data_IF_857722724054
#
_entry.id   IF_857722724054
#
_cell.length_a   1.000
_cell.length_b   1.000
_cell.length_c   1.000
_cell.angle_alpha   90.00
_cell.angle_beta   90.00
_cell.angle_gamma   90.00
#
_symmetry.space_group_name_H-M   'P 1'
#
loop_
_entity.id
_entity.type
_entity.pdbx_description
1 polymer ?
#
# COMPACT_ATOMS: atom_id res chain seq x y z
N UNK A 1 -18.90 5.10 16.59
CA UNK A 1 -17.72 4.00 17.02
C UNK A 1 -16.64 2.88 16.34
N UNK A 2 -17.64 2.20 15.21
CA UNK A 2 -16.63 1.96 14.81
C UNK A 2 -15.17 2.20 14.09
N UNK A 3 -16.12 4.11 12.90
CA UNK A 3 -15.05 4.40 12.06
C UNK A 3 -13.79 5.20 13.60
N UNK A 4 -13.86 5.36 14.46
CA UNK A 4 -13.34 6.00 15.25
C UNK A 4 -12.12 5.07 15.74
N UNK A 5 -12.28 3.34 15.61
CA UNK A 5 -11.71 2.79 16.30
C UNK A 5 -10.61 2.05 14.87
N UNK A 6 -11.23 2.37 13.58
CA UNK A 6 -10.63 2.16 12.35
C UNK A 6 -10.00 3.12 12.07
N UNK A 7 -9.81 4.25 12.39
CA UNK A 7 -8.65 5.98 12.22
C UNK A 7 -7.91 5.66 13.42
N UNK A 8 -8.04 5.06 14.63
CA UNK A 8 -6.98 5.03 15.62
C UNK A 8 -5.84 3.68 15.12
N UNK A 9 -6.59 2.68 14.27
CA UNK A 9 -5.65 1.62 14.10
C UNK A 9 -4.64 2.27 12.99
N UNK A 10 -5.17 2.95 12.08
CA UNK A 10 -4.69 3.95 10.55
C UNK A 10 -3.53 4.70 11.42
N UNK A 11 -3.61 5.34 12.40
CA UNK A 11 -2.72 5.98 12.62
C UNK A 11 -1.51 5.03 13.88
N UNK A 12 -1.79 4.42 14.12
CA UNK A 12 -0.96 3.58 14.68
C UNK A 12 -0.47 2.89 13.61
N UNK A 13 -0.35 2.74 12.70
CA UNK A 13 -0.09 2.09 11.38
C UNK A 13 1.20 2.76 10.52
N UNK A 14 0.42 4.22 10.30
CA UNK A 14 1.04 5.45 9.99
C UNK A 14 2.51 5.83 10.81
N UNK A 15 2.21 5.58 12.30
CA UNK A 15 3.19 5.92 13.32
C UNK A 15 4.59 4.62 13.04
N UNK A 16 4.41 3.54 12.59
CA UNK A 16 4.92 2.32 13.47
C UNK A 16 5.94 2.26 11.99
N UNK A 17 5.15 2.83 10.77
CA UNK A 17 6.02 2.87 9.36
C UNK A 17 6.69 3.69 9.09
N UNK A 18 7.54 3.37 8.82
CA UNK A 18 8.87 4.70 7.84
C UNK A 18 8.63 4.93 6.34
N UNK A 19 7.87 4.29 5.38
CA UNK A 19 7.46 4.47 4.05
C UNK A 19 6.09 3.58 3.89
N UNK A 20 4.78 4.76 3.62
CA UNK A 20 3.52 4.59 3.43
C UNK A 20 3.50 3.72 1.74
N UNK A 21 2.49 2.62 1.50
CA UNK A 21 2.35 2.45 0.14
C UNK A 21 0.63 2.00 0.39
N UNK A 22 -0.36 3.20 -0.48
CA UNK A 22 -1.61 3.24 -0.47
C UNK A 22 -1.82 2.76 -2.03
N UNK A 23 -2.43 1.51 -1.68
CA UNK A 23 -3.10 0.60 -2.70
C UNK A 23 -4.54 0.71 -3.00
N UNK A 24 -4.48 0.73 -4.78
CA UNK A 24 -5.50 1.85 -4.91
C UNK A 24 -6.43 0.76 -6.59
N UNK A 25 -7.22 0.53 -6.52
CA UNK A 25 -8.31 -0.03 -7.59
C UNK A 25 -7.89 0.73 -8.96
N UNK A 26 -7.08 0.54 -10.29
CA UNK A 26 -6.52 1.22 -10.88
C UNK A 26 -7.83 1.42 -12.12
N UNK A 27 -8.75 0.61 -11.89
CA UNK A 27 -10.42 0.97 -12.70
C UNK A 27 -11.12 2.18 -11.68
N UNK A 28 -10.80 2.26 -10.83
CA UNK A 28 -11.39 3.03 -10.06
C UNK A 28 -10.64 3.58 -8.90
N UNK A 29 -9.82 4.65 -9.14
CA UNK A 29 -8.50 5.79 -8.52
C UNK A 29 -9.33 6.52 -7.75
N UNK A 30 -10.45 7.40 -8.12
CA UNK A 30 -11.18 7.97 -7.43
C UNK A 30 -12.25 7.29 -6.00
N UNK A 31 -12.27 6.55 -6.41
CA UNK A 31 -13.29 5.67 -5.22
C UNK A 31 -12.72 4.79 -4.68
N UNK A 32 -11.67 4.60 -4.70
CA UNK A 32 -10.20 3.67 -3.89
C UNK A 32 -9.26 4.50 -3.31
N UNK A 33 -9.18 5.91 -3.97
CA UNK A 33 -8.18 6.51 -3.03
C UNK A 33 -8.88 7.36 -1.27
N UNK A 34 -8.05 7.82 -0.60
CA UNK A 34 -8.29 8.29 0.85
C UNK A 34 -7.33 9.66 0.86
N UNK A 35 -8.10 11.01 0.04
CA UNK A 35 -7.61 11.96 0.10
C UNK A 35 -6.80 12.49 1.77
N UNK A 36 -7.96 12.32 2.66
CA UNK A 36 -7.75 12.72 3.67
C UNK A 36 -6.89 11.33 5.01
N UNK A 37 -6.36 10.45 4.14
CA UNK A 37 -5.28 9.72 4.85
C UNK A 37 -3.95 9.94 4.46
N UNK A 38 -4.10 10.70 2.84
CA UNK A 38 -3.14 11.02 2.02
C UNK A 38 -2.47 12.40 2.63
N UNK A 39 -3.34 13.41 3.41
CA UNK A 39 -3.07 14.86 3.68
C UNK A 39 -2.11 14.51 5.21
N UNK A 40 -2.73 13.25 6.18
CA UNK A 40 -2.54 12.84 7.62
C UNK A 40 -0.95 11.90 7.33
N UNK A 41 -0.48 11.38 6.18
CA UNK A 41 0.47 10.98 5.76
C UNK A 41 1.73 11.94 5.26
N UNK A 42 1.58 12.94 4.63
CA UNK A 42 1.92 13.89 4.04
C UNK A 42 2.43 15.13 5.42
N UNK A 43 1.25 15.07 6.28
CA UNK A 43 1.96 16.12 7.48
C UNK A 43 2.76 15.58 8.38
N UNK A 44 2.76 13.90 8.28
CA UNK A 44 4.00 13.36 9.56
C UNK A 44 4.85 13.12 8.85
N UNK A 45 5.22 14.15 7.32
CA UNK A 45 6.41 13.88 6.58
C UNK A 45 6.89 12.97 5.59
N UNK A 46 6.12 11.52 5.72
CA UNK A 46 6.54 10.33 5.86
C UNK A 46 6.16 9.99 3.85
N UNK A 47 7.26 9.53 3.68
CA UNK A 47 7.07 9.00 2.14
C UNK A 47 5.55 8.41 1.55
N UNK A 48 5.13 8.79 0.33
CA UNK A 48 3.87 7.61 0.14
C UNK A 48 4.26 7.54 -1.29
N UNK A 49 3.70 6.41 -1.35
CA UNK A 49 3.63 5.84 -2.75
C UNK A 49 2.61 5.43 -3.19
N UNK A 50 1.87 5.79 -4.07
CA UNK A 50 0.31 5.54 -5.00
C UNK A 50 0.98 4.11 -5.73
N UNK A 51 0.20 2.73 -5.43
CA UNK A 51 0.66 1.56 -6.23
C UNK A 51 -1.19 1.17 -6.59
N UNK A 52 -1.51 1.87 -8.19
CA UNK A 52 -2.19 1.89 -9.10
C UNK A 52 -2.70 -0.02 -9.27
N UNK A 53 -3.13 -0.60 -8.64
CA UNK A 53 -2.93 -2.40 -8.68
C UNK A 53 -4.13 -2.89 -9.48
N UNK A 54 -4.13 -4.14 -10.02
CA UNK A 54 -5.34 -4.25 -11.88
C UNK A 54 -5.13 -3.70 -12.42
N UNK A 55 -3.97 -3.04 -13.27
CA UNK A 55 -3.34 -2.39 -14.16
C UNK A 55 -3.56 -2.96 -15.37
N UNK A 56 -4.21 -4.32 -15.31
CA UNK A 56 -4.02 -4.89 -16.60
C UNK A 56 -5.90 -4.88 -17.09
N UNK A 57 -6.60 -4.48 -16.55
CA UNK A 57 -7.55 -3.86 -16.61
C UNK A 57 -8.15 -2.70 -17.17
N UNK A 58 -6.89 -1.43 -17.15
CA UNK A 58 -7.37 -0.34 -17.71
C UNK A 58 -6.04 -0.30 -19.10
N UNK A 59 -6.46 0.73 -20.02
CA UNK A 59 -5.67 1.20 -21.14
C UNK A 59 -4.29 1.75 -20.77
N UNK A 60 -3.48 1.35 -21.43
CA UNK A 60 -1.85 1.71 -21.01
C UNK A 60 -1.24 3.14 -21.29
N UNK A 61 -1.87 3.78 -21.97
CA UNK A 61 -2.04 5.60 -22.32
C UNK A 61 -2.89 6.30 -21.18
N UNK A 62 -3.85 5.42 -20.55
CA UNK A 62 -4.76 6.13 -19.13
C UNK A 62 -3.27 6.24 -18.24
N UNK A 63 -2.97 5.17 -18.18
CA UNK A 63 -2.31 4.64 -16.82
C UNK A 63 -0.66 6.03 -16.93
N UNK A 64 -0.08 5.74 -18.45
CA UNK A 64 0.67 6.70 -18.30
C UNK A 64 0.51 8.64 -18.20
N UNK A 65 -1.03 8.91 -18.60
CA UNK A 65 -1.47 9.54 -18.74
C UNK A 65 -1.18 10.23 -17.13
N UNK A 66 -2.07 9.79 -16.55
CA UNK A 66 -2.59 9.66 -15.18
C UNK A 66 -0.83 9.61 -13.94
N UNK A 67 0.22 9.04 -14.64
CA UNK A 67 1.09 8.80 -14.09
C UNK A 67 1.88 10.49 -13.84
N UNK A 68 1.65 10.99 -15.16
CA UNK A 68 2.21 12.26 -15.06
C UNK A 68 1.86 13.17 -14.53
N UNK A 69 0.46 12.81 -14.70
CA UNK A 69 -0.57 14.38 -13.70
C UNK A 69 -0.78 13.94 -12.51
N UNK A 70 -0.12 12.91 -11.89
CA UNK A 70 -0.14 12.50 -10.63
C UNK A 70 0.83 13.32 -9.61
N UNK A 71 0.83 13.88 -8.36
CA UNK A 71 1.54 14.97 -7.79
C UNK A 71 2.31 13.74 -6.92
N UNK A 72 1.84 12.63 -6.29
CA UNK A 72 2.08 11.72 -5.59
C UNK A 72 2.91 10.12 -6.22
N UNK A 73 3.90 9.89 -6.19
CA UNK A 73 4.85 8.79 -6.92
C UNK A 73 3.59 7.73 -7.11
N UNK A 74 3.38 7.01 -8.28
CA UNK A 74 2.58 6.27 -8.81
C UNK A 74 3.20 4.84 -9.45
N UNK A 75 3.06 3.49 -9.02
CA UNK A 75 3.77 2.43 -10.25
C UNK A 75 1.49 2.23 -10.10
N UNK A 76 2.07 1.43 -11.29
CA UNK A 76 0.94 0.46 -12.09
C UNK A 76 1.67 -1.01 -12.31
N UNK A 77 0.89 -1.56 -10.97
CA UNK A 77 0.96 -3.08 -11.11
C UNK A 77 -0.36 -4.35 -11.27
N UNK A 78 -0.06 -5.19 -11.73
CA UNK A 78 -0.89 -6.47 -11.90
C UNK A 78 -0.59 -7.61 -10.96
N UNK A 79 -0.84 -7.19 -9.64
CA UNK A 79 -0.41 -8.55 -8.66
C UNK A 79 -0.70 -9.83 -8.84
N UNK A 80 -2.00 -10.23 -9.49
CA UNK A 80 -2.60 -11.47 -10.14
C UNK A 80 -1.42 -11.89 -11.02
N UNK A 81 -1.40 -10.79 -11.82
CA UNK A 81 -0.32 -11.48 -13.56
C UNK A 81 0.98 -11.04 -13.02
N UNK A 82 1.23 -10.58 -11.72
CA UNK A 82 2.75 -10.90 -11.19
C UNK A 82 3.49 -9.24 -12.23
N UNK A 83 2.90 -8.83 -13.10
CA UNK A 83 2.95 -7.57 -13.74
C UNK A 83 3.71 -6.62 -12.38
N UNK A 84 4.61 -5.89 -13.21
CA UNK A 84 5.31 -4.62 -12.86
C UNK A 84 5.87 -4.79 -11.15
N UNK A 85 6.18 -6.40 -11.16
CA UNK A 85 6.15 -5.84 -9.31
C UNK A 85 8.32 -5.84 -9.05
N UNK A 86 8.53 -5.96 -10.10
CA UNK A 86 10.20 -5.29 -10.24
C UNK A 86 9.89 -3.88 -10.52
N UNK A 87 9.19 -2.89 -10.60
CA UNK A 87 9.24 -1.62 -10.50
C UNK A 87 8.62 -1.09 -9.52
N UNK A 88 7.95 -2.00 -8.63
CA UNK A 88 7.12 -1.71 -7.07
C UNK A 88 8.51 -1.81 -6.36
N UNK A 89 9.60 -3.06 -6.52
CA UNK A 89 10.38 -3.23 -5.26
C UNK A 89 11.89 -2.22 -5.69
N UNK A 90 12.09 -1.71 -7.04
CA UNK A 90 12.41 -0.81 -7.28
C UNK A 90 12.11 0.97 -6.74
N UNK A 91 11.04 1.23 -6.50
CA UNK A 91 10.82 2.75 -6.04
C UNK A 91 10.86 2.38 -4.64
N UNK A 92 10.13 0.99 -3.94
CA UNK A 92 10.61 0.66 -3.03
C UNK A 92 11.97 0.98 -1.77
N UNK A 93 13.03 0.56 -2.46
CA UNK A 93 14.11 0.76 -2.43
C UNK A 93 14.68 2.07 -2.67
N UNK A 94 14.35 2.88 -3.55
CA UNK A 94 14.45 3.99 -3.48
C UNK A 94 13.70 5.17 -2.47
N UNK A 95 12.59 4.77 -1.89
CA UNK A 95 12.52 5.82 -0.62
C UNK A 95 12.81 4.97 0.77
N UNK A 96 13.45 3.77 1.00
CA UNK A 96 13.81 3.26 1.67
C UNK A 96 15.37 3.98 2.43
N UNK A 97 16.00 3.85 0.83
CA UNK A 97 17.34 4.30 0.61
C UNK A 97 17.76 5.49 1.64
N UNK A 98 17.23 7.00 2.30
CA UNK A 98 17.58 7.86 2.81
C UNK A 98 17.44 7.34 3.78
N UNK A 99 16.40 6.75 4.34
CA UNK A 99 15.69 6.36 5.59
C UNK A 99 16.98 5.12 6.19
N UNK A 100 17.32 4.54 5.27
CA UNK A 100 18.48 3.14 5.79
C UNK A 100 20.05 3.92 5.93
N UNK A 101 20.13 5.61 5.87
CA UNK A 101 21.36 5.97 6.48
C UNK A 101 21.62 6.17 7.54
N UNK A 102 19.99 6.30 8.16
CA UNK A 102 20.13 6.59 9.79
C UNK A 102 19.32 5.49 10.35
N UNK A 103 18.62 4.29 9.94
CA UNK A 103 18.33 2.85 10.24
C UNK A 103 18.47 2.04 9.49
N UNK A 104 18.89 0.58 10.83
CA UNK A 104 19.57 -0.67 10.36
C UNK A 104 18.09 -0.92 9.42
N UNK A 105 16.85 -0.70 9.48
CA UNK A 105 15.54 -1.21 8.83
C UNK A 105 14.62 -0.32 8.91
N UNK A 106 13.71 -0.58 7.30
CA UNK A 106 12.54 -0.04 7.19
C UNK A 106 10.95 -0.58 7.23
N UNK A 107 10.39 -0.22 7.99
CA UNK A 107 8.97 -0.55 7.55
C UNK A 107 8.26 0.06 6.53
N UNK A 108 8.09 -0.79 5.86
CA UNK A 108 6.57 -0.35 5.09
C UNK A 108 5.13 -0.64 5.07
N UNK A 109 4.67 0.04 5.43
CA UNK A 109 3.14 -0.26 5.68
C UNK A 109 2.01 -0.26 4.42
N UNK A 110 1.56 -1.26 4.14
CA UNK A 110 0.30 -1.46 2.84
C UNK A 110 -1.07 -0.67 3.38
N UNK A 111 -1.41 0.45 2.99
CA UNK A 111 -2.81 0.84 3.22
C UNK A 111 -3.94 0.45 1.87
N UNK A 112 -4.89 1.00 2.33
CA UNK A 112 -6.11 0.98 1.10
C UNK A 112 -6.84 0.11 1.19
N UNK A 113 -8.25 0.71 0.58
CA UNK A 113 -9.83 -0.15 0.81
C UNK A 113 -9.81 -1.49 0.46
N UNK A 114 -10.69 -2.41 0.97
CA UNK A 114 -10.88 -3.94 1.17
C UNK A 114 -10.93 -3.79 0.17
N UNK A 115 -10.32 -5.43 -0.36
CA UNK A 115 -10.21 -6.15 -1.67
C UNK A 115 -9.49 -5.02 -2.78
N UNK A 116 -9.18 -4.03 -2.71
CA UNK A 116 -7.79 -3.26 -3.89
C UNK A 116 -6.29 -4.13 -4.40
N UNK A 117 -6.51 -5.56 -3.20
CA UNK A 117 -5.44 -6.24 -3.40
C UNK A 117 -4.40 -6.21 -2.92
N UNK A 118 -4.22 -5.79 -1.22
CA UNK A 118 -3.21 -5.54 -0.14
C UNK A 118 -1.98 -6.88 -0.44
N UNK A 119 -2.99 -7.69 0.54
CA UNK A 119 -2.48 -9.36 0.64
C UNK A 119 -2.00 -9.77 -0.80
N UNK A 120 -2.18 -9.89 -1.65
CA UNK A 120 -1.88 -10.17 -3.35
C UNK A 120 -0.82 -9.82 -3.08
N UNK A 121 -0.45 -8.09 -3.41
CA UNK A 121 0.88 -7.59 -3.75
C UNK A 121 1.90 -8.24 -2.86
N UNK A 122 1.40 -8.55 -1.02
CA UNK A 122 2.21 -8.72 -0.58
C UNK A 122 2.85 -9.95 -0.68
N UNK A 123 1.84 -11.25 -1.14
CA UNK A 123 2.66 -12.56 -1.65
C UNK A 123 3.15 -12.85 -2.59
N UNK A 124 2.97 -11.39 -3.79
CA UNK A 124 3.83 -11.26 -4.98
C UNK A 124 5.04 -11.02 -4.62
N UNK A 125 5.28 -9.84 -3.86
CA UNK A 125 6.73 -9.32 -3.27
C UNK A 125 7.49 -10.63 -2.98
N UNK A 126 6.68 -11.12 -1.90
CA UNK A 126 7.53 -12.32 -1.06
C UNK A 126 7.87 -13.42 -2.38
N UNK A 127 7.41 -13.57 -2.85
CA UNK A 127 7.50 -14.89 -4.00
C UNK A 127 7.24 -16.10 -3.34
N UNK A 128 6.88 -16.37 -2.34
CA UNK A 128 6.05 -17.40 -1.74
C UNK A 128 4.71 -17.36 -1.31
N UNK A 129 4.06 -17.87 -0.63
CA UNK A 129 2.76 -17.94 -0.32
C UNK A 129 3.50 -17.49 1.23
N UNK A 130 3.08 -16.43 1.86
CA UNK A 130 3.63 -15.55 3.16
C UNK A 130 2.23 -15.21 3.97
N UNK A 131 1.53 -14.67 3.15
CA UNK A 131 0.26 -14.69 4.56
C UNK A 131 -1.01 -15.33 3.42
N UNK A 132 -1.78 -15.79 4.65
CA UNK A 132 -2.95 -16.48 3.63
C UNK A 132 -3.87 -15.46 3.17
N UNK A 133 -4.33 -16.11 1.48
CA UNK A 133 -5.43 -14.96 0.76
C UNK A 133 -6.74 -15.77 0.97
N UNK A 134 -7.69 -15.12 1.36
CA UNK A 134 -8.91 -15.53 1.60
C UNK A 134 -9.61 -14.35 0.95
N UNK A 135 -10.84 -14.76 -0.38
CA UNK A 135 -11.57 -13.41 -0.53
C UNK A 135 -12.45 -13.28 0.67
N UNK A 136 -12.11 -13.17 2.01
CA UNK A 136 -12.57 -12.70 2.46
C UNK A 136 -12.51 -11.87 3.56
N UNK A 137 -13.09 -10.14 3.96
CA UNK A 137 -13.20 -8.92 4.32
C UNK A 137 -12.86 -9.45 6.00
N UNK A 138 -11.47 -8.87 6.21
CA UNK A 138 -11.36 -9.55 7.69
C UNK A 138 -10.39 -10.42 8.42
N UNK A 139 -9.60 -11.39 6.98
CA UNK A 139 -9.07 -12.38 7.39
C UNK A 139 -7.86 -12.28 8.09
N UNK A 140 -7.29 -11.39 8.09
CA UNK A 140 -5.99 -10.83 8.71
C UNK A 140 -6.21 -10.24 10.25
N UNK A 141 -5.63 -11.85 10.96
CA UNK A 141 -6.24 -11.78 12.71
C UNK A 141 -5.33 -10.72 13.55
N UNK A 142 -4.18 -10.06 12.83
CA UNK A 142 -3.64 -9.29 13.59
C UNK A 142 -2.32 -8.66 12.96
N UNK A 143 -1.86 -7.58 13.75
CA UNK A 143 -0.59 -7.04 13.04
C UNK A 143 0.69 -8.07 12.77
N UNK A 144 1.28 -8.09 11.41
CA UNK A 144 2.08 -8.88 11.38
C UNK A 144 2.95 -8.15 10.37
N UNK A 145 4.33 -8.72 11.17
CA UNK A 145 5.84 -7.79 9.79
C UNK A 145 6.08 -9.24 9.14
N UNK A 146 6.45 -8.80 8.19
CA UNK A 146 6.78 -9.47 7.01
C UNK A 146 8.12 -9.06 6.01
N UNK A 147 9.15 -10.15 6.08
CA UNK A 147 10.24 -9.84 5.93
C UNK A 147 10.26 -9.16 4.30
N UNK A 148 10.95 -8.58 3.67
CA UNK A 148 10.61 -8.63 2.28
C UNK A 148 12.50 -8.58 1.28
N UNK A 149 13.04 -8.24 2.76
CA UNK A 149 14.59 -8.08 2.09
C UNK A 149 15.25 -8.04 3.50
N UNK A 150 16.48 -7.70 3.28
CA UNK A 150 17.46 -8.12 4.36
C UNK A 150 17.19 -6.76 5.38
N UNK A 151 17.04 -5.33 4.68
CA UNK A 151 16.41 -4.10 5.23
C UNK A 151 15.41 -3.96 5.67
N UNK A 152 14.31 -4.29 4.32
CA UNK A 152 13.06 -3.85 4.37
C UNK A 152 12.27 -5.17 4.91
N UNK A 153 11.13 -4.52 5.61
CA UNK A 153 9.85 -5.48 6.35
C UNK A 153 8.44 -4.74 5.93
N UNK A 154 7.70 -5.30 5.34
CA UNK A 154 6.66 -5.05 4.93
C UNK A 154 5.50 -5.01 6.40
N UNK A 155 4.27 -4.12 7.10
CA UNK A 155 3.47 -3.86 7.87
C UNK A 155 2.43 -4.34 7.01
N UNK A 156 1.63 -5.76 7.63
CA UNK A 156 0.36 -6.16 7.07
C UNK A 156 -0.67 -5.66 8.48
N UNK A 157 -1.64 -5.18 8.76
CA UNK A 157 -2.44 -5.00 9.37
C UNK A 157 -4.06 -5.27 8.79
N UNK A 158 -4.96 -5.52 9.50
CA UNK A 158 -6.44 -5.76 9.63
C UNK A 158 -7.33 -4.74 9.07
N UNK A 159 -7.55 -4.63 7.44
CA UNK A 159 -8.15 -3.46 6.87
C UNK A 159 -8.33 -2.21 7.22
N UNK A 160 -7.29 -1.32 6.53
CA UNK A 160 -5.97 -0.58 6.79
C UNK A 160 -6.61 0.65 6.50
N UNK A 161 -8.00 0.95 6.28
CA UNK A 161 -8.63 2.20 5.72
C UNK A 161 -10.27 1.69 6.45
N UNK A 162 -10.57 2.44 7.18
CA UNK A 162 -12.12 2.04 7.41
C UNK A 162 -13.18 2.93 6.30
N UNK A 163 -13.59 2.06 6.22
CA UNK A 163 -15.04 2.25 5.24
C UNK A 163 -15.55 3.31 6.12
N UNK A 164 -14.85 4.32 6.33
CA UNK A 164 -16.19 5.35 6.58
C UNK A 164 -17.27 5.45 5.32
N UNK A 165 -18.52 5.00 6.16
CA UNK A 165 -19.86 5.01 5.30
C UNK A 165 -19.67 6.35 4.74
N UNK A 166 -19.77 6.78 2.81
CA UNK A 166 -20.28 7.69 2.60
C UNK A 166 -20.90 8.59 3.18
N UNK A 167 -20.14 9.97 3.29
CA UNK A 167 -20.94 11.09 4.08
C UNK A 167 -22.24 11.06 2.57
#
# INVERSE_FOLDING_TARGET
>A
MKARKAWRIVREVVDEADVIVEVVDARDPIGTRNRKLERLILEEEKPLLLVMNKADLVPKEWAEEYKRKSEIPVVFISARERKGTGILRKELKKLAKPILEEKEKVKVALIGYPNVGKSTIINTLKGKRAVGTAPIPGYTKGKQLIRLSKKIWLLDSPGVIPIDDFD
#
